data_IF_282615383220
#
_entry.id   IF_282615383220
#
_cell.length_a   1.000
_cell.length_b   1.000
_cell.length_c   1.000
_cell.angle_alpha   90.00
_cell.angle_beta   90.00
_cell.angle_gamma   90.00
#
_symmetry.space_group_name_H-M   'P 1'
#
loop_
_entity.id
_entity.type
_entity.pdbx_description
1 polymer ?
#
# COMPACT_ATOMS: atom_id res chain seq x y z
N UNK A 1 -7.50 0.35 -46.08
CA UNK A 1 -7.66 1.03 -45.36
C UNK A 1 -5.83 0.72 -44.32
N UNK A 2 -5.02 1.78 -44.63
CA UNK A 2 -4.11 1.08 -43.79
C UNK A 2 -3.92 1.34 -42.53
N UNK A 3 -3.93 -0.01 -41.75
CA UNK A 3 -4.15 -0.35 -40.56
C UNK A 3 -2.71 1.33 -40.05
N UNK A 4 -2.22 2.24 -39.86
CA UNK A 4 -1.62 2.97 -39.29
C UNK A 4 -0.72 2.29 -37.87
N UNK A 5 0.16 1.31 -38.20
CA UNK A 5 1.39 0.42 -36.95
C UNK A 5 2.07 1.60 -36.59
N UNK A 6 1.83 1.69 -35.24
CA UNK A 6 2.54 2.98 -34.43
C UNK A 6 4.14 1.91 -34.32
N UNK A 7 4.85 2.54 -34.37
CA UNK A 7 6.33 2.54 -34.90
C UNK A 7 6.87 1.20 -34.01
N UNK A 8 6.47 1.15 -32.51
CA UNK A 8 6.00 0.41 -31.60
C UNK A 8 5.38 -1.16 -31.71
N UNK A 9 5.39 -2.01 -32.06
CA UNK A 9 5.02 -3.51 -32.76
C UNK A 9 4.47 -3.56 -31.23
N UNK A 10 2.50 -4.41 -31.51
CA UNK A 10 2.06 -4.69 -30.32
C UNK A 10 2.53 -5.83 -29.54
N UNK A 11 3.30 -6.79 -30.09
CA UNK A 11 4.74 -7.74 -29.53
C UNK A 11 4.95 -6.90 -27.87
N UNK A 12 5.77 -5.55 -28.55
CA UNK A 12 6.52 -4.71 -27.77
C UNK A 12 5.94 -4.19 -27.08
N UNK A 13 4.60 -3.64 -27.02
CA UNK A 13 3.47 -3.06 -26.30
C UNK A 13 2.91 -4.40 -24.92
N UNK A 14 3.29 -5.30 -25.38
CA UNK A 14 3.27 -6.10 -24.63
C UNK A 14 3.98 -6.75 -23.58
N UNK A 15 5.17 -6.99 -23.73
CA UNK A 15 6.23 -6.72 -23.07
C UNK A 15 6.73 -5.55 -22.13
N UNK A 16 6.20 -4.66 -22.75
CA UNK A 16 6.99 -2.84 -22.11
C UNK A 16 6.08 -2.62 -20.86
N UNK A 17 4.66 -3.02 -21.12
CA UNK A 17 3.82 -2.83 -19.75
C UNK A 17 4.18 -3.66 -18.31
N UNK A 18 3.96 -5.06 -18.53
CA UNK A 18 4.71 -5.78 -16.98
C UNK A 18 5.93 -5.64 -16.93
N UNK A 19 7.06 -5.13 -17.88
CA UNK A 19 8.49 -5.26 -17.67
C UNK A 19 8.71 -3.77 -16.94
N UNK A 20 8.02 -3.02 -16.97
CA UNK A 20 7.83 -1.23 -16.01
C UNK A 20 7.04 -1.83 -14.84
N UNK A 21 6.40 -2.60 -15.23
CA UNK A 21 5.84 -3.20 -13.53
C UNK A 21 6.86 -3.62 -12.66
N UNK A 22 7.23 -4.67 -13.33
CA UNK A 22 8.79 -5.23 -12.53
C UNK A 22 9.24 -4.49 -11.92
N UNK A 23 10.43 -3.39 -12.81
CA UNK A 23 10.90 -2.38 -12.53
C UNK A 23 10.52 -1.55 -11.29
N UNK A 24 9.12 -1.42 -11.50
CA UNK A 24 8.73 -0.36 -10.21
C UNK A 24 8.63 -1.26 -9.28
N UNK A 25 8.22 -2.47 -9.02
CA UNK A 25 7.91 -2.88 -8.02
C UNK A 25 9.72 -3.40 -7.17
N UNK A 26 10.60 -3.57 -8.56
CA UNK A 26 11.85 -4.25 -7.69
C UNK A 26 12.46 -2.49 -6.99
N UNK A 27 12.27 -1.95 -7.62
CA UNK A 27 12.55 0.10 -6.83
C UNK A 27 12.17 -0.33 -6.05
N UNK A 28 10.94 -0.38 -5.74
CA UNK A 28 10.13 -0.26 -4.58
C UNK A 28 10.70 -1.33 -3.32
N UNK A 29 11.08 -2.40 -3.86
CA UNK A 29 11.77 -3.70 -2.85
C UNK A 29 13.14 -3.43 -2.61
N UNK A 30 13.99 -2.60 -3.48
CA UNK A 30 14.85 -1.74 -3.25
C UNK A 30 14.84 -0.75 -2.54
N UNK A 31 14.02 0.24 -2.22
CA UNK A 31 14.28 1.20 -1.22
C UNK A 31 13.44 0.65 -0.21
N UNK A 32 12.78 0.08 0.22
CA UNK A 32 12.94 -0.89 1.45
C UNK A 32 13.72 -1.04 2.18
N UNK A 33 14.47 -2.46 1.02
CA UNK A 33 15.85 -2.32 1.74
C UNK A 33 16.75 -1.49 2.13
N UNK A 34 16.78 -0.46 1.31
CA UNK A 34 17.59 0.81 1.93
C UNK A 34 17.19 1.47 3.18
N UNK A 35 15.91 1.82 3.73
CA UNK A 35 15.09 1.93 4.96
C UNK A 35 15.64 0.68 5.90
N UNK A 36 15.14 -0.45 5.50
CA UNK A 36 15.39 -1.62 6.76
C UNK A 36 17.07 -1.67 7.23
N UNK A 37 17.76 -0.77 6.88
CA UNK A 37 19.51 -0.51 7.50
C UNK A 37 19.44 0.40 8.26
N UNK A 38 18.43 0.52 8.90
CA UNK A 38 18.21 1.73 10.03
C UNK A 38 17.62 0.32 10.86
N UNK A 39 18.13 0.09 11.73
CA UNK A 39 18.03 -1.24 12.93
C UNK A 39 16.92 -0.70 14.26
N UNK A 40 16.08 -0.63 14.40
CA UNK A 40 15.32 -0.65 15.37
C UNK A 40 15.08 -1.57 16.62
N UNK A 41 15.33 -2.91 16.65
CA UNK A 41 15.63 -3.79 17.66
C UNK A 41 17.18 -3.97 17.43
N UNK A 42 17.76 -4.22 19.38
CA UNK A 42 18.51 -4.52 19.28
C UNK A 42 18.86 -6.00 19.30
N UNK A 43 19.67 -6.52 18.75
CA UNK A 43 19.84 -8.09 18.43
C UNK A 43 20.27 -8.64 20.04
N UNK A 44 19.99 -9.94 20.02
CA UNK A 44 19.52 -10.70 21.47
C UNK A 44 20.83 -10.38 22.12
N UNK A 45 21.45 -10.05 22.71
CA UNK A 45 22.79 -10.50 23.62
C UNK A 45 22.26 -12.08 23.43
N UNK A 46 23.61 -12.85 22.88
CA UNK A 46 23.53 -13.96 23.29
C UNK A 46 24.27 -14.25 24.70
N UNK A 47 23.80 -15.13 25.58
CA UNK A 47 24.10 -15.51 26.65
C UNK A 47 25.02 -15.84 26.48
N UNK A 48 26.56 -15.14 27.22
CA UNK A 48 27.52 -15.82 27.19
C UNK A 48 28.94 -14.78 27.71
N UNK A 49 29.30 -16.00 28.38
CA UNK A 49 30.42 -15.91 29.84
C UNK A 49 30.24 -15.06 30.67
N UNK A 50 30.25 -15.54 31.81
CA UNK A 50 31.00 -15.67 32.93
C UNK A 50 32.51 -15.52 32.91
N UNK A 51 32.98 -14.25 33.66
CA UNK A 51 34.71 -14.15 33.86
C UNK A 51 34.40 -12.74 34.17
N UNK A 52 34.88 -12.53 35.46
CA UNK A 52 36.01 -12.36 36.39
C UNK A 52 36.72 -11.43 37.20
N UNK A 53 36.76 -11.18 38.40
CA UNK A 53 37.40 -10.19 38.80
C UNK A 53 38.88 -10.34 39.09
N UNK A 54 39.43 -8.81 38.48
CA UNK A 54 40.70 -8.68 38.73
C UNK A 54 40.82 -7.11 39.31
N UNK A 55 41.60 -6.95 40.09
CA UNK A 55 42.32 -5.41 40.65
C UNK A 55 43.47 -4.80 39.95
N UNK A 56 43.39 -3.97 39.45
CA UNK A 56 45.04 -3.35 38.63
C UNK A 56 44.81 -2.06 38.70
N UNK A 57 46.16 -1.26 39.43
CA UNK A 57 46.33 0.37 39.52
C UNK A 57 46.64 0.27 38.20
N UNK A 58 46.44 2.27 37.75
CA UNK A 58 47.14 2.90 37.37
C UNK A 58 46.74 3.94 35.92
N UNK A 59 46.92 5.07 36.05
CA UNK A 59 46.88 5.92 34.76
C UNK A 59 45.60 6.57 34.23
N UNK A 60 46.16 7.92 35.10
CA UNK A 60 44.79 9.32 34.73
C UNK A 60 44.55 9.82 33.74
N UNK A 61 43.13 10.00 33.39
CA UNK A 61 42.70 10.72 31.90
C UNK A 61 42.02 9.90 30.33
N UNK A 62 42.01 8.57 30.89
CA UNK A 62 41.45 8.06 29.85
C UNK A 62 39.74 7.37 30.32
N UNK A 63 39.73 7.37 31.51
CA UNK A 63 38.35 6.61 32.36
C UNK A 63 37.08 7.35 31.94
N UNK A 64 37.38 8.68 31.66
CA UNK A 64 36.03 9.90 31.89
C UNK A 64 35.37 9.67 30.05
N UNK A 65 36.34 9.30 29.46
CA UNK A 65 35.46 9.40 28.05
C UNK A 65 34.64 8.06 27.59
N UNK A 66 35.48 7.42 28.21
CA UNK A 66 34.90 5.61 28.17
C UNK A 66 33.63 5.49 28.94
N UNK A 67 33.45 6.07 29.81
CA UNK A 67 32.43 6.76 31.00
C UNK A 67 31.16 7.15 30.05
N UNK A 68 31.45 8.16 29.57
CA UNK A 68 30.97 9.22 28.76
C UNK A 68 30.47 8.55 27.70
N UNK A 69 30.92 7.97 27.36
CA UNK A 69 30.17 6.57 25.71
C UNK A 69 29.01 6.00 26.35
N UNK A 70 29.55 5.63 27.24
CA UNK A 70 29.02 4.10 28.05
C UNK A 70 27.69 4.71 28.43
N UNK A 71 27.37 5.95 29.49
CA UNK A 71 26.42 6.73 29.98
C UNK A 71 25.63 7.16 28.43
N UNK A 72 25.85 7.36 27.89
CA UNK A 72 25.62 8.24 26.65
C UNK A 72 24.80 6.99 25.90
N UNK A 73 25.71 5.93 25.75
CA UNK A 73 24.76 4.89 25.10
C UNK A 73 23.94 3.62 25.66
N UNK A 74 23.74 3.88 27.20
CA UNK A 74 23.08 3.57 27.77
C UNK A 74 21.81 4.33 27.62
N UNK A 75 21.61 5.54 27.90
CA UNK A 75 20.69 6.32 27.27
C UNK A 75 19.63 6.27 25.54
N UNK A 76 20.69 6.16 24.52
CA UNK A 76 20.73 6.06 23.71
C UNK A 76 19.68 4.28 23.13
N UNK A 77 20.42 3.57 23.98
CA UNK A 77 19.60 2.06 23.76
C UNK A 77 17.70 2.06 24.09
N UNK A 78 18.40 2.75 25.57
CA UNK A 78 16.80 3.08 26.10
C UNK A 78 16.01 3.83 25.27
N UNK A 79 16.32 4.84 24.39
CA UNK A 79 15.38 5.81 23.78
C UNK A 79 15.67 4.45 22.19
N UNK A 80 16.15 3.92 21.72
CA UNK A 80 15.35 3.03 20.35
C UNK A 80 14.72 1.88 20.84
N UNK A 81 14.83 1.17 22.15
CA UNK A 81 13.81 0.72 22.99
C UNK A 81 12.10 1.29 22.95
N UNK A 82 12.33 2.33 23.75
CA UNK A 82 11.12 3.16 23.55
C UNK A 82 10.54 3.47 22.27
N UNK A 83 11.13 4.10 21.09
CA UNK A 83 10.80 4.24 20.00
C UNK A 83 10.00 2.42 19.30
N UNK A 84 11.10 1.71 19.38
CA UNK A 84 10.59 0.65 19.36
C UNK A 84 8.83 0.11 19.42
N UNK A 85 9.01 -0.24 21.01
CA UNK A 85 7.69 0.09 21.54
C UNK A 85 6.74 1.03 20.94
N UNK A 86 6.56 2.18 21.10
CA UNK A 86 5.76 3.30 20.53
C UNK A 86 5.38 2.90 19.06
N UNK A 87 6.51 2.31 18.22
CA UNK A 87 5.91 1.89 16.97
C UNK A 87 5.18 0.19 16.72
N UNK A 88 5.35 -0.55 17.70
CA UNK A 88 4.56 -1.54 17.61
C UNK A 88 2.94 -1.22 18.30
N UNK A 89 2.93 -0.32 19.20
CA UNK A 89 1.83 0.30 19.49
C UNK A 89 0.88 0.63 18.39
N UNK A 90 2.11 1.46 17.15
CA UNK A 90 0.94 2.77 16.39
C UNK A 90 0.69 1.33 15.23
N UNK A 91 1.74 0.31 15.31
CA UNK A 91 1.35 -0.76 13.75
C UNK A 91 0.04 -1.93 14.04
N UNK A 92 0.14 -2.42 15.88
CA UNK A 92 -1.28 -2.59 15.72
C UNK A 92 -2.29 -1.95 15.76
N UNK A 93 -2.72 -0.94 16.31
CA UNK A 93 -3.67 0.52 16.40
C UNK A 93 -3.94 0.11 15.00
N UNK A 94 -3.25 0.66 14.09
CA UNK A 94 -3.48 1.03 12.48
C UNK A 94 -3.52 -0.48 12.01
N UNK A 95 -3.06 -1.65 12.06
CA UNK A 95 -3.82 -2.78 11.63
C UNK A 95 -5.20 -3.30 12.17
N UNK A 96 -5.61 -3.15 13.40
CA UNK A 96 -6.72 -3.51 14.18
C UNK A 96 -8.11 -2.43 13.23
N UNK A 97 -7.03 -1.11 13.59
CA UNK A 97 -8.52 -0.27 12.87
C UNK A 97 -8.75 -0.80 11.31
N UNK A 98 -7.82 -0.98 10.63
CA UNK A 98 -7.74 -0.88 8.92
C UNK A 98 -8.38 -2.43 9.07
N UNK A 99 -8.45 -3.56 9.48
CA UNK A 99 -8.91 -4.98 9.57
C UNK A 99 -10.93 -4.80 9.76
N UNK A 100 -10.68 -3.87 10.93
CA UNK A 100 -12.26 -3.42 11.57
C UNK A 100 -12.88 -3.00 9.75
N UNK A 101 -12.14 -1.80 9.51
CA UNK A 101 -12.91 -1.21 8.52
C UNK A 101 -12.89 -2.15 6.91
N UNK A 102 -11.82 -3.13 6.75
CA UNK A 102 -11.83 -3.78 5.65
C UNK A 102 -12.86 -4.61 6.16
N UNK A 103 -13.34 -5.26 6.91
CA UNK A 103 -14.47 -5.96 6.92
C UNK A 103 -16.21 -5.42 6.56
N UNK A 104 -16.00 -3.89 7.09
CA UNK A 104 -17.05 -3.65 7.32
C UNK A 104 -17.63 -3.55 5.17
N UNK A 105 -16.00 -2.71 4.64
CA UNK A 105 -16.07 -2.62 3.69
C UNK A 105 -16.12 -4.04 2.38
N UNK A 106 -15.68 -4.82 2.79
CA UNK A 106 -16.19 -6.13 2.48
C UNK A 106 -17.28 -6.43 2.15
N UNK A 107 -17.99 -5.92 3.06
CA UNK A 107 -19.51 -6.49 3.22
C UNK A 107 -20.33 -5.74 2.09
N UNK A 108 -19.83 -4.27 2.17
CA UNK A 108 -20.44 -3.18 1.21
C UNK A 108 -20.05 -3.73 -0.22
N UNK A 109 -18.50 -4.45 -0.19
CA UNK A 109 -17.62 -4.79 -1.91
C UNK A 109 -19.14 -5.93 -2.28
N UNK A 110 -19.41 -6.57 -1.10
CA UNK A 110 -20.32 -7.90 -1.78
C UNK A 110 -22.02 -7.98 -2.05
N UNK A 111 -22.10 -6.78 -1.41
CA UNK A 111 -23.74 -6.31 -1.71
C UNK A 111 -23.39 -5.42 -2.96
N UNK A 112 -22.67 -4.68 -3.56
CA UNK A 112 -22.31 -3.72 -4.59
C UNK A 112 -22.04 -4.77 -5.97
N UNK A 113 -21.26 -5.65 -5.67
CA UNK A 113 -20.92 -6.62 -6.73
C UNK A 113 -22.35 -7.16 -7.65
N UNK A 114 -23.32 -7.69 -6.32
CA UNK A 114 -24.27 -8.28 -6.48
C UNK A 114 -25.51 -7.37 -7.28
N UNK A 115 -25.69 -5.96 -7.09
CA UNK A 115 -26.22 -5.16 -7.64
C UNK A 115 -25.53 -5.13 -8.78
N UNK A 116 -24.52 -4.37 -9.12
CA UNK A 116 -23.71 -4.47 -10.57
C UNK A 116 -24.29 -5.44 -11.45
N UNK A 117 -24.00 -6.89 -10.96
CA UNK A 117 -24.39 -8.19 -11.71
C UNK A 117 -26.38 -7.97 -12.27
N UNK A 118 -26.87 -7.48 -11.15
CA UNK A 118 -28.55 -7.95 -10.94
C UNK A 118 -28.79 -6.08 -12.36
N UNK A 119 -28.43 -5.43 -11.63
CA UNK A 119 -28.62 -3.99 -12.81
C UNK A 119 -28.31 -4.37 -14.06
N UNK A 120 -26.71 -4.73 -14.05
CA UNK A 120 -26.53 -4.97 -15.91
C UNK A 120 -27.16 -6.29 -16.27
N UNK A 121 -27.33 -7.65 -15.80
CA UNK A 121 -28.20 -8.28 -16.29
C UNK A 121 -29.45 -8.62 -16.58
N UNK A 122 -30.29 -7.38 -15.87
CA UNK A 122 -31.54 -7.09 -15.87
C UNK A 122 -31.88 -6.11 -17.05
N UNK A 123 -30.89 -5.56 -17.88
CA UNK A 123 -30.82 -5.29 -18.96
C UNK A 123 -31.60 -5.40 -20.24
N UNK A 124 -31.31 -6.55 -20.23
CA UNK A 124 -31.59 -7.72 -21.74
C UNK A 124 -32.56 -8.77 -20.65
N UNK A 125 -32.68 -9.20 -19.51
CA UNK A 125 -33.79 -9.89 -19.02
C UNK A 125 -32.95 -11.17 -18.64
N UNK A 126 -31.60 -10.83 -18.29
CA UNK A 126 -30.69 -12.70 -18.07
C UNK A 126 -30.47 -13.05 -19.86
N UNK A 127 -31.02 -12.42 -20.64
CA UNK A 127 -30.66 -13.37 -22.03
C UNK A 127 -29.29 -13.54 -22.36
N UNK A 128 -28.92 -14.62 -23.09
CA UNK A 128 -27.54 -15.54 -23.20
C UNK A 128 -26.83 -15.13 -24.74
N UNK A 129 -28.52 -14.55 -25.19
CA UNK A 129 -28.10 -14.11 -26.93
C UNK A 129 -27.27 -13.64 -27.11
N UNK A 130 -26.10 -13.42 -27.98
CA UNK A 130 -25.49 -12.43 -28.82
C UNK A 130 -26.23 -11.56 -29.49
N UNK A 131 -26.32 -9.93 -29.22
CA UNK A 131 -27.23 -9.06 -29.47
C UNK A 131 -26.14 -7.94 -30.67
N UNK A 132 -26.59 -7.81 -31.99
CA UNK A 132 -25.93 -6.82 -32.51
C UNK A 132 -25.37 -5.40 -31.84
N UNK A 133 -24.04 -5.42 -32.36
CA UNK A 133 -23.02 -4.34 -31.46
C UNK A 133 -23.84 -2.53 -31.59
N UNK A 134 -24.10 -2.21 -30.64
CA UNK A 134 -24.65 -0.64 -30.64
C UNK A 134 -23.49 -0.07 -31.48
N UNK A 135 -22.34 -0.16 -31.45
CA UNK A 135 -21.13 0.76 -32.02
C UNK A 135 -20.83 0.41 -34.06
N UNK A 136 -21.38 -0.73 -34.38
CA UNK A 136 -20.84 -1.42 -35.54
C UNK A 136 -22.60 -1.97 -36.12
N UNK A 137 -23.04 -1.39 -36.92
CA UNK A 137 -24.25 -2.20 -38.09
C UNK A 137 -23.14 -3.32 -38.64
N UNK A 138 -24.13 -4.48 -38.22
CA UNK A 138 -23.48 -5.95 -38.97
C UNK A 138 -22.28 -6.63 -38.12
N UNK A 139 -21.84 -6.62 -36.97
CA UNK A 139 -21.15 -7.04 -36.02
C UNK A 139 -22.08 -7.81 -35.08
N UNK A 140 -21.95 -8.88 -34.62
CA UNK A 140 -22.57 -9.23 -33.52
C UNK A 140 -21.54 -9.06 -32.55
N UNK A 141 -21.98 -9.04 -31.27
CA UNK A 141 -21.16 -8.57 -30.03
C UNK A 141 -21.57 -9.73 -28.57
N UNK A 142 -20.64 -10.09 -27.78
CA UNK A 142 -21.02 -10.66 -26.31
C UNK A 142 -22.42 -10.20 -25.99
N UNK A 143 -22.99 -11.63 -25.10
CA UNK A 143 -24.41 -11.16 -24.33
C UNK A 143 -23.89 -10.38 -23.47
N UNK A 144 -25.03 -9.09 -22.85
CA UNK A 144 -24.78 -8.08 -21.85
C UNK A 144 -24.95 -9.04 -20.54
N UNK A 145 -25.10 -10.17 -20.73
CA UNK A 145 -24.58 -10.84 -19.47
C UNK A 145 -23.80 -11.08 -19.15
N UNK A 146 -22.60 -10.94 -20.06
CA UNK A 146 -21.39 -11.62 -20.06
C UNK A 146 -20.54 -10.36 -19.63
N UNK A 147 -20.79 -9.08 -20.05
CA UNK A 147 -20.55 -8.06 -19.77
C UNK A 147 -21.13 -7.66 -18.54
N UNK A 148 -22.37 -8.09 -17.70
CA UNK A 148 -22.40 -8.25 -16.03
C UNK A 148 -21.81 -8.54 -15.48
N UNK A 149 -21.00 -9.76 -15.74
CA UNK A 149 -20.33 -11.01 -15.10
C UNK A 149 -18.73 -10.18 -15.11
N UNK A 150 -18.08 -9.50 -16.09
CA UNK A 150 -17.01 -9.30 -16.17
C UNK A 150 -16.79 -7.85 -15.69
N UNK A 151 -17.79 -7.29 -15.97
CA UNK A 151 -17.97 -5.89 -15.09
C UNK A 151 -17.45 -6.01 -13.72
N UNK A 152 -18.33 -7.31 -13.09
CA UNK A 152 -18.77 -7.24 -11.95
C UNK A 152 -17.13 -8.01 -11.15
N UNK A 153 -16.21 -9.01 -12.32
CA UNK A 153 -15.15 -9.77 -11.87
C UNK A 153 -14.21 -8.16 -11.62
N UNK A 154 -14.52 -6.99 -12.64
CA UNK A 154 -13.49 -6.16 -12.67
C UNK A 154 -13.30 -5.44 -11.56
N UNK A 155 -15.09 -4.73 -11.02
CA UNK A 155 -15.22 -4.55 -10.07
C UNK A 155 -14.24 -5.00 -8.42
N UNK A 156 -14.52 -5.91 -8.52
CA UNK A 156 -14.16 -6.94 -7.34
C UNK A 156 -12.57 -6.83 -7.14
N UNK A 157 -11.91 -7.01 -8.52
CA UNK A 157 -11.03 -7.06 -9.02
C UNK A 157 -9.77 -5.66 -8.35
N UNK A 158 -10.81 -4.39 -8.72
CA UNK A 158 -10.34 -2.86 -8.32
C UNK A 158 -10.59 -2.69 -6.99
N UNK A 159 -11.63 -3.49 -6.08
CA UNK A 159 -11.74 -3.30 -5.07
C UNK A 159 -10.95 -3.89 -4.09
N UNK A 160 -10.53 -4.90 -4.26
CA UNK A 160 -9.53 -5.89 -4.15
C UNK A 160 -7.94 -4.82 -3.94
N UNK A 161 -7.82 -5.07 -5.26
CA UNK A 161 -6.58 -4.02 -5.10
C UNK A 161 -6.35 -2.80 -4.53
N UNK A 162 -7.66 -1.51 -4.52
CA UNK A 162 -7.79 -0.69 -3.28
C UNK A 162 -7.03 -0.80 -2.10
N UNK A 163 -8.10 -2.35 -1.49
CA UNK A 163 -8.14 -2.42 -0.32
C UNK A 163 -6.26 -3.18 -0.24
N UNK A 164 -5.87 -3.88 -0.80
CA UNK A 164 -4.03 -4.27 -0.41
C UNK A 164 -3.20 -2.97 -0.76
N UNK A 165 -3.66 -1.85 -1.64
CA UNK A 165 -2.79 -0.82 -2.16
C UNK A 165 -2.76 0.26 -0.58
N UNK A 166 -4.38 0.00 0.19
CA UNK A 166 -3.88 0.92 1.31
C UNK A 166 -3.22 -0.12 2.58
N UNK A 167 -3.58 -1.31 2.58
CA UNK A 167 -2.68 -1.94 3.57
C UNK A 167 -1.37 -1.73 3.07
N UNK A 168 -0.62 -1.93 2.02
CA UNK A 168 0.52 -1.72 1.75
C UNK A 168 1.50 -0.74 2.28
N UNK A 169 0.18 0.61 2.34
CA UNK A 169 0.99 1.62 2.19
C UNK A 169 0.93 2.02 3.78
N UNK A 170 -0.25 1.57 4.69
CA UNK A 170 -0.31 1.87 5.74
C UNK A 170 1.21 1.10 6.48
N UNK A 171 1.23 -0.50 6.10
CA UNK A 171 2.73 -1.23 6.48
C UNK A 171 3.47 -0.90 6.14
N UNK A 172 4.28 0.25 5.24
CA UNK A 172 5.90 1.13 4.86
C UNK A 172 5.05 2.21 5.78
N UNK A 173 4.46 3.05 5.96
CA UNK A 173 4.17 3.99 7.04
C UNK A 173 4.81 3.67 8.39
N UNK A 174 3.65 2.81 9.21
CA UNK A 174 4.02 2.50 10.11
C UNK A 174 5.95 1.60 10.34
N UNK A 175 6.11 1.07 9.29
CA UNK A 175 7.59 0.79 9.18
C UNK A 175 8.62 1.61 9.76
N UNK A 176 8.34 2.72 8.60
CA UNK A 176 9.25 3.62 8.66
C UNK A 176 9.42 4.95 9.42
N UNK A 177 8.37 4.78 10.16
CA UNK A 177 7.93 5.87 11.28
C UNK A 177 9.21 6.22 12.60
N UNK A 178 9.34 5.08 13.53
CA UNK A 178 10.53 5.05 14.02
C UNK A 178 11.88 5.09 13.10
N UNK A 179 11.89 4.56 12.28
CA UNK A 179 13.03 4.75 12.06
C UNK A 179 13.97 6.17 11.33
N UNK A 180 12.63 6.69 11.03
CA UNK A 180 12.71 8.26 10.76
C UNK A 180 13.52 8.99 12.01
N UNK A 181 12.22 8.44 12.87
CA UNK A 181 12.50 9.49 14.13
C UNK A 181 14.06 8.99 14.78
N UNK A 182 14.63 7.78 14.44
CA UNK A 182 15.79 7.13 14.77
C UNK A 182 17.15 8.14 13.77
N UNK A 183 16.93 8.51 12.63
CA UNK A 183 18.08 9.03 11.63
C UNK A 183 17.80 10.40 11.87
N UNK A 184 16.91 10.99 12.64
CA UNK A 184 16.54 12.68 13.14
C UNK A 184 17.91 12.90 14.03
N UNK A 185 17.95 12.37 14.88
CA UNK A 185 19.13 11.93 15.67
C UNK A 185 20.72 13.04 14.76
N UNK A 186 20.35 12.19 13.87
CA UNK A 186 21.72 12.89 12.92
C UNK A 186 21.51 13.70 12.06
N UNK A 187 20.76 14.71 12.17
CA UNK A 187 20.14 15.75 11.17
C UNK A 187 18.90 15.29 10.27
N UNK A 188 18.41 16.64 9.26
CA UNK A 188 17.39 16.86 9.15
C UNK A 188 17.05 16.10 7.73
N UNK A 189 18.49 15.82 6.80
CA UNK A 189 19.16 15.78 5.78
C UNK A 189 18.80 13.87 6.09
N UNK A 190 19.22 13.44 6.97
CA UNK A 190 18.92 11.36 7.06
C UNK A 190 17.50 11.73 7.66
N UNK A 191 17.06 12.18 8.28
CA UNK A 191 15.39 11.69 8.45
C UNK A 191 14.98 11.92 7.06
N UNK A 192 14.93 12.71 6.40
CA UNK A 192 14.09 13.31 5.03
C UNK A 192 14.16 12.29 4.16
N UNK A 193 15.64 11.91 3.82
CA UNK A 193 15.78 10.72 3.04
C UNK A 193 15.10 9.40 3.44
N UNK A 194 15.12 9.18 4.79
CA UNK A 194 14.19 8.01 5.12
C UNK A 194 12.84 8.20 5.34
N UNK A 195 12.10 8.97 5.28
CA UNK A 195 11.12 9.18 5.16
C UNK A 195 10.82 9.26 3.79
N UNK A 196 11.74 10.16 2.73
CA UNK A 196 10.97 10.16 1.40
C UNK A 196 11.36 8.91 0.47
N UNK A 197 12.41 7.75 1.08
CA UNK A 197 12.41 6.51 0.22
C UNK A 197 11.22 5.46 0.65
N UNK A 198 10.47 6.06 1.95
CA UNK A 198 9.74 5.01 2.68
C UNK A 198 8.25 5.52 1.85
N UNK A 199 7.82 6.52 1.52
CA UNK A 199 7.07 7.59 0.41
C UNK A 199 7.09 6.70 -0.54
N UNK A 200 8.60 6.86 -1.41
CA UNK A 200 8.81 6.17 -2.67
C UNK A 200 8.49 4.43 -2.75
N UNK A 201 8.46 3.83 -1.69
CA UNK A 201 7.72 2.50 -1.81
C UNK A 201 6.71 2.61 -1.76
N UNK A 202 5.80 3.16 -1.24
CA UNK A 202 4.54 3.56 -1.13
C UNK A 202 4.38 2.93 -2.75
N UNK A 203 4.53 4.74 -3.22
CA UNK A 203 4.05 5.08 -4.79
C UNK A 203 4.58 4.39 -5.80
N UNK A 204 5.38 3.76 -5.85
CA UNK A 204 5.94 2.78 -6.85
C UNK A 204 5.31 1.31 -7.03
N UNK A 205 5.05 1.16 -5.37
CA UNK A 205 4.32 -0.35 -5.07
C UNK A 205 2.97 0.10 -5.77
N UNK A 206 2.13 0.84 -5.41
CA UNK A 206 0.67 1.39 -5.94
C UNK A 206 0.70 1.17 -7.23
N UNK A 207 1.14 1.98 -8.16
CA UNK A 207 1.14 2.23 -9.65
C UNK A 207 1.82 1.42 -10.43
N UNK A 208 2.70 0.08 -9.96
CA UNK A 208 3.61 -0.77 -10.61
C UNK A 208 2.38 -1.98 -10.36
N UNK A 209 1.28 -2.33 -9.09
CA UNK A 209 0.68 -2.67 -8.91
C UNK A 209 -0.56 -2.85 -9.53
N UNK A 210 -0.89 -1.43 -9.74
CA UNK A 210 -2.46 -0.64 -10.20
C UNK A 210 -2.25 -1.46 -11.23
N UNK A 211 -0.99 -0.80 -12.11
CA UNK A 211 -0.73 -1.17 -14.00
C UNK A 211 -0.50 -2.41 -14.39
N UNK A 212 -0.03 -3.21 -13.33
CA UNK A 212 -0.21 -4.58 -13.40
C UNK A 212 -1.27 -5.50 -13.35
N UNK A 213 -2.06 -5.01 -12.39
CA UNK A 213 -3.16 -5.84 -12.38
C UNK A 213 -4.17 -5.03 -13.85
N UNK A 214 -4.22 -4.09 -13.89
CA UNK A 214 -5.00 -3.80 -14.71
C UNK A 214 -4.73 -3.87 -16.34
N UNK A 215 -3.77 -4.55 -16.80
CA UNK A 215 -2.53 -5.04 -17.99
C UNK A 215 -3.29 -6.62 -18.07
N UNK A 216 -2.91 -7.36 -16.92
CA UNK A 216 -3.61 -8.56 -16.70
C UNK A 216 -5.17 -8.92 -16.56
N UNK A 217 -5.68 -7.97 -16.26
CA UNK A 217 -7.48 -8.18 -16.67
C UNK A 217 -7.58 -7.93 -18.10
N UNK A 218 -7.19 -6.57 -18.50
CA UNK A 218 -7.16 -6.72 -20.07
C UNK A 218 -6.89 -7.90 -21.26
N UNK A 219 -5.70 -8.80 -20.94
CA UNK A 219 -5.20 -9.61 -21.48
C UNK A 219 -6.16 -10.55 -21.21
N UNK A 220 -6.60 -10.99 -20.13
CA UNK A 220 -7.64 -12.34 -19.71
C UNK A 220 -8.91 -11.90 -20.11
N UNK A 221 -9.56 -10.51 -20.00
CA UNK A 221 -11.10 -10.26 -20.74
C UNK A 221 -10.64 -10.91 -21.89
N UNK A 222 -9.35 -9.75 -22.74
CA UNK A 222 -9.14 -10.54 -24.51
C UNK A 222 -9.29 -11.83 -25.07
N UNK A 223 -9.09 -12.63 -24.04
CA UNK A 223 -9.09 -14.35 -24.29
C UNK A 223 -10.46 -14.61 -24.55
N UNK A 224 -11.85 -13.63 -23.90
CA UNK A 224 -13.23 -13.81 -24.17
C UNK A 224 -13.84 -13.25 -24.63
N UNK A 225 -13.40 -11.47 -24.97
CA UNK A 225 -13.99 -10.92 -25.67
C UNK A 225 -13.36 -10.71 -26.98
N UNK A 226 -11.89 -11.04 -27.86
CA UNK A 226 -11.76 -11.46 -29.09
C UNK A 226 -11.67 -9.99 -29.80
N UNK A 227 -12.78 -9.61 -30.63
CA UNK A 227 -13.13 -8.94 -31.49
C UNK A 227 -13.54 -7.62 -30.98
N UNK A 228 -14.49 -7.95 -30.21
CA UNK A 228 -15.55 -6.99 -29.32
C UNK A 228 -14.32 -6.13 -28.52
N UNK A 229 -13.72 -5.41 -28.58
CA UNK A 229 -12.92 -4.20 -27.99
C UNK A 229 -13.90 -3.32 -27.06
N UNK A 230 -14.86 -2.79 -27.54
CA UNK A 230 -15.52 -1.81 -27.15
C UNK A 230 -16.48 -2.42 -25.38
N UNK A 231 -16.69 -3.93 -25.65
CA UNK A 231 -17.46 -5.00 -24.64
C UNK A 231 -16.09 -5.24 -23.44
N UNK A 232 -15.17 -5.45 -24.25
CA UNK A 232 -14.05 -5.96 -23.22
C UNK A 232 -13.92 -4.50 -22.23
N UNK A 233 -13.59 -3.19 -23.18
CA UNK A 233 -12.96 -2.13 -22.61
C UNK A 233 -14.20 -0.98 -20.99
N UNK A 234 -15.85 -1.54 -21.69
CA UNK A 234 -16.72 -1.42 -20.74
C UNK A 234 -16.96 -2.45 -19.89
N UNK A 235 -16.35 -3.31 -19.70
CA UNK A 235 -16.37 -4.43 -19.07
C UNK A 235 -15.24 -3.97 -17.92
N UNK A 236 -14.06 -3.16 -18.18
CA UNK A 236 -12.95 -3.28 -17.44
C UNK A 236 -13.48 -1.69 -16.43
N UNK A 237 -14.30 -0.94 -16.74
CA UNK A 237 -14.72 0.49 -16.40
C UNK A 237 -15.15 -0.21 -14.96
N UNK A 238 -15.40 -1.51 -14.47
CA UNK A 238 -15.61 -2.14 -13.57
C UNK A 238 -14.57 -2.04 -12.66
N UNK A 239 -13.01 -2.07 -12.78
CA UNK A 239 -11.88 -2.00 -11.99
C UNK A 239 -11.92 -0.44 -11.27
N UNK A 240 -12.41 0.47 -12.22
CA UNK A 240 -12.26 1.98 -11.60
C UNK A 240 -12.83 2.13 -10.39
N UNK A 241 -14.44 1.88 -10.84
CA UNK A 241 -15.37 1.93 -9.86
C UNK A 241 -15.07 1.06 -8.98
N UNK A 242 -14.31 -0.12 -8.59
CA UNK A 242 -14.57 -1.06 -7.39
C UNK A 242 -13.40 0.04 -6.93
N UNK A 243 -11.93 0.45 -7.50
CA UNK A 243 -11.01 1.34 -6.48
C UNK A 243 -11.68 2.30 -6.01
N UNK A 244 -12.35 2.77 -6.79
CA UNK A 244 -12.74 4.67 -5.99
C UNK A 244 -13.66 4.15 -4.96
N UNK A 245 -14.49 3.30 -5.04
CA UNK A 245 -15.71 2.96 -3.87
C UNK A 245 -14.64 2.34 -2.96
N UNK A 246 -14.38 1.47 -3.15
CA UNK A 246 -12.73 0.83 -1.42
C UNK A 246 -11.95 2.24 -1.01
N UNK A 247 -12.08 3.36 -1.69
CA UNK A 247 -11.05 4.27 -1.51
C UNK A 247 -12.00 5.75 -0.74
N UNK A 248 -12.98 5.22 -1.01
CA UNK A 248 -14.01 6.44 -0.30
C UNK A 248 -14.89 6.03 0.93
N UNK A 249 -14.54 4.69 1.13
CA UNK A 249 -14.52 4.28 2.19
C UNK A 249 -13.45 4.43 3.23
N UNK A 250 -11.66 4.07 2.50
CA UNK A 250 -10.41 4.19 3.71
C UNK A 250 -10.61 5.38 3.34
N UNK A 251 -10.77 6.25 2.81
CA UNK A 251 -10.72 8.07 3.35
C UNK A 251 -11.74 8.68 4.29
N UNK A 252 -12.98 8.52 4.16
CA UNK A 252 -13.81 9.07 4.90
C UNK A 252 -13.29 8.08 6.40
N UNK A 253 -13.34 6.98 6.59
CA UNK A 253 -13.29 6.17 7.91
C UNK A 253 -12.12 6.20 8.40
N UNK A 254 -10.89 6.60 7.52
CA UNK A 254 -9.78 6.82 8.31
C UNK A 254 -9.51 8.18 8.82
N UNK A 255 -10.29 9.28 7.55
CA UNK A 255 -10.17 10.86 8.12
C UNK A 255 -10.86 11.02 9.24
N UNK A 256 -11.91 10.24 10.10
CA UNK A 256 -13.17 10.52 10.77
C UNK A 256 -12.00 9.96 11.96
N UNK A 257 -11.42 8.64 11.92
CA UNK A 257 -10.80 8.11 13.11
C UNK A 257 -9.46 9.02 13.59
N UNK A 258 -9.01 9.33 12.64
CA UNK A 258 -7.51 10.34 12.84
C UNK A 258 -8.08 11.34 13.28
N UNK A 259 -8.82 12.44 12.65
CA UNK A 259 -8.83 13.83 13.10
C UNK A 259 -9.73 13.12 14.30
N UNK A 260 -11.10 13.00 14.61
CA UNK A 260 -11.46 13.02 16.20
C UNK A 260 -10.66 12.53 17.41
N UNK A 261 -9.68 11.88 17.01
CA UNK A 261 -7.97 11.93 17.85
C UNK A 261 -7.23 13.28 17.99
N UNK A 262 -6.55 13.66 16.58
CA UNK A 262 -6.10 14.86 16.87
C UNK A 262 -6.64 15.67 17.84
N UNK A 263 -8.31 16.48 17.61
CA UNK A 263 -8.76 17.55 17.94
C UNK A 263 -8.76 17.15 19.45
N UNK A 264 -9.30 15.85 19.44
CA UNK A 264 -9.64 15.35 21.18
C UNK A 264 -7.88 15.51 21.98
N UNK A 265 -7.09 15.14 21.19
CA UNK A 265 -5.49 15.12 22.05
C UNK A 265 -5.31 16.65 22.38
N UNK A 266 -5.41 17.25 21.11
CA UNK A 266 -4.70 18.56 20.55
C UNK A 266 -5.83 19.74 22.06
N UNK A 267 -6.83 19.47 21.77
CA UNK A 267 -7.22 20.71 22.72
C UNK A 267 -7.33 19.92 24.40
N UNK A 268 -7.56 19.09 24.66
CA UNK A 268 -6.97 18.74 25.86
C UNK A 268 -5.98 18.89 26.49
N UNK A 269 -4.61 18.05 25.60
CA UNK A 269 -3.39 18.32 25.86
C UNK A 269 -3.08 19.45 25.82
N UNK A 270 -2.91 20.74 24.67
CA UNK A 270 -2.25 21.46 24.53
C UNK A 270 -3.18 23.16 25.02
N UNK A 271 -4.41 22.95 24.68
CA UNK A 271 -5.29 23.99 25.60
C UNK A 271 -5.91 23.94 26.94
N UNK A 272 -6.13 23.00 27.36
CA UNK A 272 -6.74 22.90 28.94
C UNK A 272 -5.28 22.65 29.84
N UNK A 273 -4.87 21.54 29.48
CA UNK A 273 -3.87 21.00 30.44
C UNK A 273 -1.99 21.41 30.08
N UNK A 274 -2.07 22.40 29.35
CA UNK A 274 -0.83 23.35 28.93
C UNK A 274 0.35 22.07 28.57
N UNK A 275 0.63 20.92 28.58
CA UNK A 275 1.29 19.81 28.03
C UNK A 275 2.00 20.16 26.72
N UNK A 276 2.75 19.51 25.98
CA UNK A 276 3.59 19.73 24.59
C UNK A 276 2.39 18.55 23.72
N UNK A 277 2.62 19.12 22.93
CA UNK A 277 2.41 17.55 21.18
C UNK A 277 2.86 16.77 21.30
#
# INVERSE_FOLDING_TARGET
>A
MVVAAAILPELATQLVVPVAAAVGIAFAVLQWVLVSKVKVAPEPRGEGGSAGGGAGAGGKDGASEYLIEEEEGLNDHNVVLKCAEIQTAISEGATSFLFTEYKYAGGFMTVFAVLIFVFLGSIEGFSTKSQPCHYSVGKTCKPALANAAFSTIAFVLGAVTSLVSGFLGMKIATYANARTTLEARKGVGKAFIVAFRSGAVMGFLLAASGLFVLYVAINLFGLYYGDDWEGLFEAITGYGLGGSSMALFGRVGGGIYTKAADVGADLVGKVERNIPE
#
